data_IF_264510899260
#
_entry.id   IF_264510899260
#
_cell.length_a   1.000
_cell.length_b   1.000
_cell.length_c   1.000
_cell.angle_alpha   90.00
_cell.angle_beta   90.00
_cell.angle_gamma   90.00
#
_symmetry.space_group_name_H-M   'P 1'
#
loop_
_entity.id
_entity.type
_entity.pdbx_description
1 polymer ?
#
# COMPACT_ATOMS: atom_id res chain seq x y z
N UNK A 1 39.44 35.50 -28.74
CA UNK A 1 40.83 34.99 -29.67
C UNK A 1 39.99 33.86 -30.12
N UNK A 2 39.75 33.63 -31.27
CA UNK A 2 39.50 32.61 -31.96
C UNK A 2 39.04 30.87 -31.59
N UNK A 3 37.70 30.88 -32.26
CA UNK A 3 37.17 29.56 -32.33
C UNK A 3 37.92 29.47 -33.99
N UNK A 4 37.70 27.87 -34.45
CA UNK A 4 36.86 27.41 -35.18
C UNK A 4 36.98 25.45 -35.03
N UNK A 5 36.53 24.72 -35.26
CA UNK A 5 36.24 24.52 -36.47
C UNK A 5 34.98 23.41 -36.39
N UNK A 6 33.95 23.47 -37.34
CA UNK A 6 33.39 21.88 -37.80
C UNK A 6 33.73 20.96 -38.28
N UNK A 7 33.32 19.82 -38.31
CA UNK A 7 33.35 18.67 -39.74
C UNK A 7 32.28 17.77 -39.52
N UNK A 8 31.19 18.14 -40.13
CA UNK A 8 30.29 16.90 -41.14
C UNK A 8 31.33 15.95 -41.13
N UNK A 9 30.64 14.76 -40.95
CA UNK A 9 30.27 13.52 -42.29
C UNK A 9 29.02 12.76 -42.05
N UNK A 10 28.08 12.61 -43.11
CA UNK A 10 27.15 11.64 -43.39
C UNK A 10 27.95 10.67 -44.35
N UNK A 11 27.58 9.58 -43.86
CA UNK A 11 27.87 8.20 -45.00
C UNK A 11 26.43 7.59 -44.78
N UNK A 12 25.37 7.79 -45.57
CA UNK A 12 24.48 7.10 -46.35
C UNK A 12 25.56 5.41 -47.01
N UNK A 13 24.70 4.62 -47.18
CA UNK A 13 25.21 3.33 -48.00
C UNK A 13 23.88 2.34 -48.19
N UNK A 14 23.08 2.58 -49.31
CA UNK A 14 22.06 2.08 -49.84
C UNK A 14 22.88 1.11 -50.88
N UNK A 15 22.16 0.00 -50.52
CA UNK A 15 22.24 -0.99 -51.64
C UNK A 15 21.05 -2.30 -51.91
N UNK A 16 20.51 -1.76 -52.86
CA UNK A 16 19.79 -2.50 -53.95
C UNK A 16 20.13 -3.24 -54.46
N UNK A 17 19.62 -4.86 -54.61
CA UNK A 17 19.66 -5.85 -55.77
C UNK A 17 18.40 -6.97 -55.52
N UNK A 18 17.19 -6.60 -56.31
CA UNK A 18 17.23 -7.02 -57.70
C UNK A 18 16.88 -8.29 -57.55
N UNK A 19 15.73 -8.94 -57.96
CA UNK A 19 15.08 -9.78 -58.47
C UNK A 19 15.55 -11.24 -59.01
N UNK A 20 13.94 -11.88 -59.17
CA UNK A 20 13.42 -12.47 -60.63
C UNK A 20 12.88 -13.45 -60.12
N UNK A 21 11.64 -13.72 -60.04
CA UNK A 21 10.75 -14.24 -60.97
C UNK A 21 10.46 -15.69 -61.21
N UNK A 22 9.66 -16.14 -60.77
CA UNK A 22 8.65 -16.72 -61.99
C UNK A 22 8.11 -18.05 -61.52
N UNK A 23 6.79 -18.31 -61.69
CA UNK A 23 6.11 -19.33 -62.12
C UNK A 23 4.87 -20.37 -61.40
N UNK A 24 3.68 -19.77 -61.54
CA UNK A 24 2.16 -20.91 -61.62
C UNK A 24 2.39 -22.37 -60.77
N UNK A 25 1.91 -22.19 -59.91
CA UNK A 25 0.75 -22.57 -58.94
C UNK A 25 -0.63 -22.32 -58.17
N UNK A 26 -1.34 -22.43 -59.19
CA UNK A 26 -3.02 -22.48 -58.51
C UNK A 26 -3.34 -23.36 -57.52
N UNK A 27 -3.42 -23.04 -56.11
CA UNK A 27 -4.01 -24.27 -55.54
C UNK A 27 -5.27 -23.41 -54.63
N UNK A 28 -6.24 -23.15 -54.88
CA UNK A 28 -7.16 -22.30 -53.55
C UNK A 28 -7.15 -23.48 -52.08
N UNK A 29 -6.34 -23.11 -51.27
CA UNK A 29 -6.55 -23.43 -50.29
C UNK A 29 -7.53 -22.75 -49.51
N UNK A 30 -8.69 -22.91 -48.93
CA UNK A 30 -9.61 -22.26 -47.92
C UNK A 30 -8.69 -22.27 -47.00
N UNK A 31 -7.85 -21.86 -46.63
CA UNK A 31 -7.37 -22.02 -44.74
C UNK A 31 -8.33 -20.81 -44.03
N UNK A 32 -9.86 -21.52 -43.43
CA UNK A 32 -9.93 -21.27 -42.58
C UNK A 32 -9.71 -20.30 -40.99
N UNK A 33 -9.29 -19.33 -41.27
CA UNK A 33 -8.65 -18.32 -40.19
C UNK A 33 -9.58 -18.71 -39.07
N UNK A 34 -9.61 -20.12 -38.21
CA UNK A 34 -9.84 -20.00 -36.75
C UNK A 34 -9.28 -18.82 -35.91
N UNK A 35 -10.37 -17.57 -35.86
CA UNK A 35 -9.85 -17.12 -34.49
C UNK A 35 -9.32 -17.51 -33.15
N UNK A 36 -8.56 -17.73 -32.80
CA UNK A 36 -7.81 -18.44 -31.49
C UNK A 36 -8.63 -17.35 -30.98
N UNK A 37 -9.75 -16.91 -30.32
CA UNK A 37 -10.13 -16.24 -29.14
C UNK A 37 -9.33 -16.42 -28.12
N UNK A 38 -8.32 -15.89 -27.16
CA UNK A 38 -7.60 -16.12 -26.25
C UNK A 38 -8.50 -15.61 -25.44
N UNK A 39 -8.69 -16.91 -24.17
CA UNK A 39 -9.80 -16.58 -23.11
C UNK A 39 -8.79 -15.38 -22.50
N UNK A 40 -9.28 -14.21 -22.45
CA UNK A 40 -8.43 -12.92 -21.29
C UNK A 40 -8.92 -13.75 -19.69
N UNK A 41 -8.06 -14.92 -19.69
CA UNK A 41 -8.09 -15.19 -18.14
C UNK A 41 -8.25 -13.86 -17.35
N UNK A 42 -9.41 -13.26 -17.10
CA UNK A 42 -9.50 -11.68 -16.24
C UNK A 42 -8.86 -12.98 -14.82
N UNK A 43 -7.90 -12.78 -14.20
CA UNK A 43 -7.28 -12.63 -13.08
C UNK A 43 -8.20 -11.94 -12.12
N UNK A 44 -9.16 -12.17 -12.07
CA UNK A 44 -9.87 -12.17 -10.88
C UNK A 44 -8.81 -12.16 -9.49
N UNK A 45 -8.14 -11.49 -8.99
CA UNK A 45 -7.30 -11.72 -7.99
C UNK A 45 -8.24 -11.97 -6.90
N UNK A 46 -8.19 -13.39 -6.32
CA UNK A 46 -8.64 -13.77 -5.32
C UNK A 46 -7.75 -13.13 -3.99
N UNK A 47 -8.60 -12.04 -3.31
CA UNK A 47 -8.32 -11.81 -1.81
C UNK A 47 -7.24 -12.13 -1.42
N UNK A 48 -5.92 -11.82 -1.09
CA UNK A 48 -5.24 -12.63 -0.22
C UNK A 48 -5.36 -12.72 1.09
N UNK A 49 -5.81 -13.93 1.61
CA UNK A 49 -6.14 -13.80 3.23
C UNK A 49 -4.94 -12.82 4.23
N UNK A 50 -5.84 -12.34 4.59
CA UNK A 50 -5.22 -11.01 5.78
C UNK A 50 -4.92 -12.01 6.62
N UNK A 51 -3.72 -12.19 6.54
CA UNK A 51 -2.60 -12.60 7.28
C UNK A 51 -2.25 -11.64 9.15
N UNK A 52 -2.58 -12.37 10.11
CA UNK A 52 -2.80 -11.40 11.61
C UNK A 52 -1.35 -10.89 11.88
N UNK A 53 -1.23 -10.10 12.75
CA UNK A 53 0.19 -9.62 12.98
C UNK A 53 1.03 -10.75 14.11
N UNK A 54 2.07 -10.68 14.17
CA UNK A 54 2.96 -11.23 14.93
C UNK A 54 3.09 -10.64 16.05
N UNK A 55 2.11 -10.50 16.67
CA UNK A 55 2.67 -10.17 18.54
C UNK A 55 3.57 -10.53 19.04
N UNK A 56 3.19 -12.10 18.86
CA UNK A 56 4.22 -12.92 19.87
C UNK A 56 5.30 -12.33 19.87
N UNK A 57 6.13 -12.37 18.30
CA UNK A 57 7.49 -11.85 18.16
C UNK A 57 7.73 -10.43 18.64
N UNK A 58 6.70 -9.95 19.16
CA UNK A 58 7.37 -8.82 19.45
C UNK A 58 6.42 -8.08 20.98
N UNK A 59 6.05 -9.37 21.89
CA UNK A 59 5.35 -8.96 22.73
C UNK A 59 6.66 -8.54 23.69
N UNK A 60 6.10 -7.51 24.86
CA UNK A 60 7.57 -7.30 26.10
C UNK A 60 8.29 -6.19 25.04
N UNK A 61 7.63 -5.67 23.89
CA UNK A 61 8.72 -4.75 23.05
C UNK A 61 7.84 -3.64 22.54
N UNK A 62 8.24 -2.09 22.72
CA UNK A 62 7.74 -1.36 22.39
C UNK A 62 8.06 -1.19 20.98
N UNK A 63 6.81 -0.40 20.06
CA UNK A 63 6.68 -0.61 19.36
C UNK A 63 5.49 1.00 18.82
N UNK A 64 6.69 2.09 17.85
CA UNK A 64 5.88 3.12 17.66
C UNK A 64 4.77 2.95 16.47
N UNK A 65 3.61 3.70 16.75
CA UNK A 65 2.38 3.33 15.80
C UNK A 65 2.41 4.58 14.65
N UNK A 66 2.86 4.70 13.62
CA UNK A 66 2.73 5.75 12.65
C UNK A 66 1.19 6.73 12.59
N UNK A 67 1.27 7.76 12.63
CA UNK A 67 -0.03 8.29 11.78
C UNK A 67 -0.43 7.56 10.47
N UNK A 68 -1.84 7.46 10.29
CA UNK A 68 -2.33 7.41 8.48
C UNK A 68 -1.97 8.31 8.10
N UNK A 69 -1.31 8.17 6.83
CA UNK A 69 -1.11 9.52 6.42
C UNK A 69 -2.40 9.67 4.35
N UNK A 70 -2.62 8.35 4.32
CA UNK A 70 -3.03 8.29 2.94
C UNK A 70 -4.51 7.48 3.09
N UNK A 71 -5.89 8.10 3.07
CA UNK A 71 -7.24 7.38 2.75
C UNK A 71 -7.40 7.55 1.43
N UNK A 72 -7.93 6.45 0.92
CA UNK A 72 -9.05 6.88 -0.25
C UNK A 72 -9.93 6.06 -0.23
N UNK A 73 -10.98 6.46 -1.22
CA UNK A 73 -12.42 5.95 -1.01
C UNK A 73 -12.90 5.78 -2.42
N UNK A 74 -13.48 5.26 -3.14
CA UNK A 74 -13.92 4.86 -4.29
C UNK A 74 -15.22 5.76 -4.22
N UNK A 75 -15.61 6.31 -5.33
CA UNK A 75 -16.54 7.28 -5.51
C UNK A 75 -18.09 6.63 -5.84
N UNK A 76 -17.73 5.37 -6.31
CA UNK A 76 -19.19 4.91 -5.94
C UNK A 76 -19.26 4.64 -4.49
N UNK A 77 -19.25 4.64 -3.88
CA UNK A 77 -19.17 4.54 -2.17
C UNK A 77 -20.25 6.29 -2.03
N UNK A 78 -19.90 7.20 -2.40
CA UNK A 78 -20.66 8.31 -2.08
C UNK A 78 -20.47 8.83 -0.49
N UNK A 79 -19.12 8.21 0.24
CA UNK A 79 -18.99 8.69 1.41
C UNK A 79 -17.97 10.19 1.54
N UNK A 80 -18.37 11.01 1.20
CA UNK A 80 -17.89 12.04 1.12
C UNK A 80 -18.08 13.03 2.03
N UNK A 81 -19.49 12.72 2.25
CA UNK A 81 -20.57 13.73 3.03
C UNK A 81 -20.24 12.88 4.96
N UNK A 82 -19.72 11.61 4.71
CA UNK A 82 -19.77 10.72 5.89
C UNK A 82 -18.36 11.13 6.28
N UNK A 83 -17.24 10.58 5.47
CA UNK A 83 -15.71 10.96 5.79
C UNK A 83 -15.95 12.59 6.47
N UNK A 84 -16.39 13.38 5.86
CA UNK A 84 -15.89 14.98 5.61
C UNK A 84 -14.27 15.55 5.59
N UNK A 85 -13.72 16.52 6.46
CA UNK A 85 -12.33 16.93 6.78
C UNK A 85 -11.65 16.22 6.53
N UNK A 86 -10.79 15.77 5.72
CA UNK A 86 -9.67 14.88 5.29
C UNK A 86 -8.67 14.62 7.25
N UNK A 87 -8.12 15.69 7.52
CA UNK A 87 -8.06 16.01 8.98
C UNK A 87 -8.52 15.12 9.59
N UNK A 88 -9.97 15.47 10.08
CA UNK A 88 -10.80 14.51 11.14
C UNK A 88 -10.73 12.89 10.62
N UNK A 89 -10.55 12.45 9.29
CA UNK A 89 -10.71 11.25 9.16
C UNK A 89 -9.76 10.83 9.68
N UNK A 90 -8.56 11.01 8.86
CA UNK A 90 -6.83 10.82 9.64
C UNK A 90 -6.94 10.52 11.27
N UNK A 91 -7.01 11.74 11.72
CA UNK A 91 -7.34 11.82 13.49
C UNK A 91 -8.16 10.66 14.01
N UNK A 92 -9.72 10.47 13.75
CA UNK A 92 -10.20 9.38 13.82
C UNK A 92 -9.96 8.19 13.32
N UNK A 93 -9.00 7.53 11.98
CA UNK A 93 -8.69 6.65 12.22
C UNK A 93 -7.66 6.45 12.89
N UNK A 94 -6.73 6.96 13.01
CA UNK A 94 -5.35 6.41 13.81
C UNK A 94 -6.20 6.33 15.43
N UNK A 95 -7.12 7.09 16.27
CA UNK A 95 -7.72 6.59 17.40
C UNK A 95 -8.28 5.37 17.43
N UNK A 96 -8.65 5.03 15.97
CA UNK A 96 -9.14 3.58 16.04
C UNK A 96 -8.14 2.69 15.95
N UNK A 97 -7.36 2.68 15.00
CA UNK A 97 -5.97 1.74 15.03
C UNK A 97 -5.96 2.14 16.10
N UNK A 98 -5.55 2.52 17.56
CA UNK A 98 -4.36 2.91 18.29
C UNK A 98 -5.41 2.30 19.49
N UNK A 99 -6.30 2.56 19.71
CA UNK A 99 -7.52 1.92 20.75
C UNK A 99 -7.47 0.45 20.46
N UNK A 100 -7.96 0.11 19.33
CA UNK A 100 -8.27 -1.13 18.81
C UNK A 100 -6.57 -2.43 19.25
N UNK A 101 -5.23 -1.86 19.03
CA UNK A 101 -4.08 -2.48 19.34
C UNK A 101 -3.98 -2.48 20.38
N UNK A 102 -4.21 -1.33 21.31
CA UNK A 102 -3.87 -1.24 22.94
C UNK A 102 -5.10 -2.65 23.72
N UNK A 103 -6.01 -2.66 23.06
CA UNK A 103 -7.40 -3.58 23.59
C UNK A 103 -7.24 -5.08 23.27
N UNK A 104 -6.80 -5.43 21.82
CA UNK A 104 -6.42 -6.54 21.42
C UNK A 104 -5.05 -7.21 21.34
N UNK A 105 -4.02 -6.75 21.77
CA UNK A 105 -2.67 -6.66 21.73
C UNK A 105 -2.48 -6.01 22.92
N UNK A 106 -2.57 -6.06 24.19
CA UNK A 106 -1.99 -5.39 25.33
C UNK A 106 -0.38 -6.30 25.68
N UNK A 107 0.22 -7.15 25.50
CA UNK A 107 1.25 -7.25 25.48
C UNK A 107 2.41 -6.76 24.68
N UNK A 108 2.01 -6.15 24.17
CA UNK A 108 3.13 -5.21 23.16
C UNK A 108 2.70 -3.73 23.68
N UNK A 109 3.80 -2.96 24.10
CA UNK A 109 3.77 -1.14 24.25
C UNK A 109 3.77 -0.57 23.58
N UNK A 110 2.79 -0.25 23.20
CA UNK A 110 2.27 0.28 22.17
C UNK A 110 2.60 2.11 22.28
N UNK A 111 3.27 2.67 21.34
CA UNK A 111 3.27 4.72 21.31
C UNK A 111 2.59 4.56 20.36
N UNK A 112 1.52 5.23 20.85
CA UNK A 112 0.33 5.48 19.60
C UNK A 112 0.98 7.10 19.05
N UNK A 113 0.69 7.89 17.92
CA UNK A 113 0.85 8.95 17.10
C UNK A 113 0.85 9.73 17.54
N UNK A 114 -0.57 10.35 18.92
CA UNK A 114 -0.68 11.02 19.92
C UNK A 114 0.91 11.60 20.78
N UNK A 115 1.59 10.08 21.30
CA UNK A 115 2.55 10.71 21.70
C UNK A 115 4.22 10.99 20.73
N UNK A 116 3.98 10.23 19.46
CA UNK A 116 5.02 10.83 18.42
C UNK A 116 4.65 11.92 18.47
N UNK A 117 3.44 12.80 17.99
CA UNK A 117 3.17 14.14 18.02
C UNK A 117 3.83 14.99 19.19
N UNK A 118 3.55 14.65 20.41
CA UNK A 118 4.23 14.96 21.01
C UNK A 118 5.68 15.29 21.56
N UNK A 119 6.32 13.81 21.09
CA UNK A 119 7.83 14.44 21.24
C UNK A 119 8.44 14.86 20.10
N UNK A 120 7.63 15.07 18.89
CA UNK A 120 8.47 15.56 17.84
C UNK A 120 8.02 17.42 17.92
N UNK A 121 7.04 17.75 18.65
CA UNK A 121 6.75 18.96 19.00
C UNK A 121 7.85 19.69 20.16
N UNK A 122 8.46 18.51 21.20
CA UNK A 122 9.38 18.81 22.01
C UNK A 122 10.86 19.09 21.24
N UNK A 123 10.85 18.38 20.27
CA UNK A 123 12.40 18.57 19.74
C UNK A 123 12.40 19.11 17.98
N UNK A 124 12.00 20.18 18.39
CA UNK A 124 12.08 20.84 16.51
C UNK A 124 13.52 21.09 16.12
N UNK A 125 13.08 20.72 14.65
CA UNK A 125 14.42 20.38 13.87
C UNK A 125 15.25 19.16 14.05
N UNK A 126 14.87 18.40 15.05
CA UNK A 126 15.61 16.78 15.09
C UNK A 126 14.72 16.20 14.90
N UNK A 127 13.45 16.32 15.31
CA UNK A 127 12.41 14.71 15.13
C UNK A 127 11.77 15.43 13.89
N UNK A 128 11.27 14.48 13.09
CA UNK A 128 10.47 14.84 11.79
C UNK A 128 9.21 14.66 12.08
N UNK A 129 8.50 15.46 11.35
CA UNK A 129 6.59 15.47 11.78
C UNK A 129 6.24 14.28 11.71
N UNK A 130 5.67 13.43 12.64
CA UNK A 130 4.72 12.17 11.90
C UNK A 130 3.86 12.39 11.09
N UNK A 131 2.92 13.43 10.90
CA UNK A 131 2.19 13.66 9.87
C UNK A 131 2.57 13.82 8.63
N UNK A 132 3.93 14.42 8.58
CA UNK A 132 4.29 14.48 7.30
C UNK A 132 5.60 13.69 6.52
N UNK A 133 5.69 12.88 7.50
CA UNK A 133 6.49 11.31 7.07
C UNK A 133 5.92 10.68 5.90
N UNK A 134 6.46 10.08 4.43
CA UNK A 134 5.93 9.75 3.41
C UNK A 134 5.59 8.13 3.29
N UNK A 135 5.06 8.42 4.63
CA UNK A 135 4.64 6.71 5.04
C UNK A 135 3.94 6.02 3.14
N UNK A 136 3.23 6.52 2.84
CA UNK A 136 2.46 5.88 1.48
C UNK A 136 3.20 5.47 0.39
N UNK A 137 4.59 5.96 0.55
CA UNK A 137 5.44 5.17 0.08
C UNK A 137 5.30 3.77 -0.05
N UNK A 138 5.08 3.28 1.28
CA UNK A 138 4.82 1.55 1.66
C UNK A 138 3.57 1.13 0.85
N UNK A 139 3.02 1.79 0.60
CA UNK A 139 1.62 1.63 0.58
C UNK A 139 1.73 0.76 -1.10
N UNK A 140 2.70 1.23 -1.92
CA UNK A 140 2.35 1.12 -3.12
C UNK A 140 3.94 0.37 -3.40
N UNK A 141 4.59 -0.02 -2.32
CA UNK A 141 5.82 -1.37 -3.06
C UNK A 141 5.53 -1.93 -3.22
N UNK A 142 6.07 -2.82 -4.48
CA UNK A 142 5.81 -4.11 -4.39
C UNK A 142 6.93 -5.10 -3.62
N UNK A 143 6.06 -6.59 -3.30
CA UNK A 143 7.25 -7.16 -2.72
C UNK A 143 8.68 -7.74 -3.17
N UNK A 144 9.53 -6.85 -2.78
CA UNK A 144 10.70 -7.53 -3.06
C UNK A 144 11.78 -7.96 -1.53
N UNK A 145 12.30 -8.76 -1.95
CA UNK A 145 13.45 -9.59 -1.21
C UNK A 145 14.65 -9.02 -1.29
N UNK A 146 15.13 -8.66 0.10
CA UNK A 146 14.79 -8.44 1.08
C UNK A 146 14.11 -6.95 0.82
N UNK A 147 12.46 -7.23 1.46
CA UNK A 147 11.59 -5.63 1.80
C UNK A 147 12.73 -4.49 2.55
N UNK A 148 12.56 -3.19 1.98
CA UNK A 148 13.34 -2.40 3.09
C UNK A 148 12.49 -0.99 2.52
N UNK A 149 12.45 -0.74 4.09
CA UNK A 149 12.12 0.78 4.01
C UNK A 149 12.95 1.79 3.17
N UNK A 150 12.35 2.57 1.93
CA UNK A 150 13.17 3.87 1.68
C UNK A 150 13.47 4.41 2.40
N UNK A 151 14.83 5.58 1.68
CA UNK A 151 15.41 6.60 2.78
C UNK A 151 14.02 8.07 1.56
N UNK A 152 14.43 8.88 2.75
CA UNK A 152 14.71 9.08 3.29
C UNK A 152 13.59 8.64 5.16
N UNK A 153 12.72 7.84 4.61
CA UNK A 153 11.65 6.98 5.79
C UNK A 153 12.31 6.66 7.20
N UNK A 154 13.40 5.47 6.38
CA UNK A 154 13.81 4.77 7.58
C UNK A 154 15.03 5.69 8.31
N UNK A 155 15.34 6.75 7.71
CA UNK A 155 16.23 8.01 8.60
C UNK A 155 15.43 8.33 9.95
N UNK A 156 14.17 8.79 9.03
CA UNK A 156 12.97 9.40 10.20
C UNK A 156 12.25 8.31 11.55
N UNK A 157 12.43 7.36 10.66
CA UNK A 157 11.81 6.46 11.34
C UNK A 157 12.71 5.68 12.74
N UNK A 158 14.17 5.54 12.51
CA UNK A 158 14.96 5.84 13.70
C UNK A 158 14.96 6.88 14.55
N UNK A 159 14.77 8.21 13.91
CA UNK A 159 14.67 8.90 14.75
C UNK A 159 13.99 9.35 15.54
N UNK A 160 12.75 9.33 15.38
CA UNK A 160 11.28 9.15 16.19
C UNK A 160 11.81 7.68 16.93
N UNK A 161 11.87 6.89 16.96
CA UNK A 161 11.86 5.36 17.75
C UNK A 161 13.29 5.70 18.96
N UNK A 162 14.26 6.56 18.52
CA UNK A 162 14.93 7.02 19.56
C UNK A 162 14.76 7.90 20.60
N UNK A 163 14.17 8.99 19.96
CA UNK A 163 13.28 10.11 20.99
C UNK A 163 12.07 9.60 21.78
N UNK A 164 11.38 8.71 21.34
CA UNK A 164 10.59 8.00 21.97
C UNK A 164 10.72 6.44 23.21
N UNK A 165 11.98 6.39 23.24
CA UNK A 165 12.75 5.50 24.07
C UNK A 165 13.42 4.24 23.34
N UNK A 166 13.93 4.45 22.11
CA UNK A 166 14.50 3.30 21.85
C UNK A 166 13.85 2.25 20.99
N UNK A 167 12.59 1.97 21.30
CA UNK A 167 11.81 1.06 20.60
C UNK A 167 12.40 0.24 19.28
N UNK A 168 12.59 -1.44 19.15
CA UNK A 168 13.26 -2.00 17.95
C UNK A 168 11.99 -1.62 16.34
N UNK A 169 10.59 -1.64 17.04
CA UNK A 169 9.55 -1.54 15.58
C UNK A 169 9.06 -0.66 15.93
N UNK A 170 8.47 -0.32 14.13
CA UNK A 170 7.32 1.01 14.11
C UNK A 170 6.24 0.23 13.19
N UNK A 171 5.06 -0.25 13.57
CA UNK A 171 4.25 -0.53 13.11
C UNK A 171 3.28 0.42 12.46
N UNK A 172 3.75 0.55 10.74
CA UNK A 172 3.38 2.04 9.49
C UNK A 172 1.91 0.98 9.07
N UNK A 173 0.91 2.21 9.71
CA UNK A 173 -0.49 1.81 8.70
C UNK A 173 0.14 2.96 7.43
N UNK A 174 0.07 1.91 6.32
CA UNK A 174 0.53 2.83 5.08
C UNK A 174 -0.53 3.49 4.23
N UNK A 175 -1.58 2.33 4.41
CA UNK A 175 -2.89 3.61 3.79
C UNK A 175 -3.60 2.58 4.06
N UNK A 176 -5.48 3.33 3.58
CA UNK A 176 -6.42 3.02 3.87
C UNK A 176 -7.23 3.31 3.14
N UNK A 177 -8.13 2.09 2.04
CA UNK A 177 -8.81 1.98 0.84
C UNK A 177 -10.11 1.45 1.45
N UNK A 178 -11.18 2.04 0.99
CA UNK A 178 -12.50 1.88 0.62
C UNK A 178 -13.26 1.64 -0.57
N UNK A 179 -13.56 0.21 -1.01
CA UNK A 179 -13.53 -0.03 -1.83
C UNK A 179 -15.16 -0.93 -1.67
N UNK A 180 -16.71 -0.63 -2.94
CA UNK A 180 -17.25 -1.50 -2.83
C UNK A 180 -17.23 -3.07 -2.87
N UNK A 181 -17.83 -3.18 -1.76
CA UNK A 181 -17.87 -4.90 -1.30
C UNK A 181 -18.43 -5.78 -2.63
N UNK A 182 -17.65 -6.30 -3.42
CA UNK A 182 -17.84 -7.27 -4.39
C UNK A 182 -18.97 -8.44 -3.56
N UNK A 183 -20.11 -8.24 -3.89
CA UNK A 183 -21.35 -9.63 -3.90
C UNK A 183 -20.54 -10.76 -4.64
N UNK A 184 -19.79 -12.10 -3.92
CA UNK A 184 -19.46 -12.89 -4.50
C UNK A 184 -20.56 -14.00 -4.56
N UNK A 185 -21.29 -13.55 -5.52
CA UNK A 185 -22.92 -15.03 -5.77
C UNK A 185 -23.64 -14.14 -6.02
N UNK A 186 -24.82 -14.76 -6.37
CA UNK A 186 -26.05 -14.67 -6.78
C UNK A 186 -27.27 -14.34 -6.13
N UNK A 187 -26.26 -13.61 -4.86
CA UNK A 187 -26.96 -13.05 -4.25
C UNK A 187 -27.60 -11.62 -4.76
N UNK A 188 -28.99 -11.36 -3.94
CA UNK A 188 -29.93 -10.09 -4.32
C UNK A 188 -29.06 -8.78 -3.65
N UNK A 189 -29.42 -7.77 -4.37
CA UNK A 189 -28.22 -6.64 -4.29
C UNK A 189 -28.66 -5.99 -2.94
N UNK A 190 -27.72 -5.98 -1.90
CA UNK A 190 -27.85 -5.92 -0.54
C UNK A 190 -28.43 -4.01 -0.20
N UNK A 191 -28.91 -4.14 0.05
CA UNK A 191 -29.97 -2.50 0.30
C UNK A 191 -29.47 -1.54 0.23
N UNK A 192 -28.11 -1.60 1.06
CA UNK A 192 -26.53 -0.65 1.63
C UNK A 192 -25.63 -0.76 0.96
N UNK A 193 -24.82 0.62 0.60
CA UNK A 193 -23.54 -0.10 -0.03
C UNK A 193 -22.58 -0.65 1.19
N UNK A 194 -22.54 -1.90 0.97
CA UNK A 194 -21.63 -2.38 2.10
C UNK A 194 -20.43 -2.26 1.33
N UNK A 195 -19.06 -2.03 2.02
CA UNK A 195 -18.01 -1.35 1.44
C UNK A 195 -16.82 -2.40 2.21
N UNK A 196 -15.29 -3.05 1.42
CA UNK A 196 -14.94 -2.83 2.43
C UNK A 196 -13.53 -2.05 2.57
N UNK A 197 -13.11 -2.30 3.87
CA UNK A 197 -11.67 -1.23 4.40
C UNK A 197 -10.78 -2.34 4.09
N UNK A 198 -9.43 -1.66 3.17
CA UNK A 198 -8.43 -2.25 3.02
C UNK A 198 -7.03 -1.40 4.00
N UNK A 199 -6.89 -2.23 4.53
CA UNK A 199 -5.50 -1.00 5.84
C UNK A 199 -4.41 -2.21 5.31
N UNK A 200 -3.47 -1.50 4.73
CA UNK A 200 -2.44 -1.65 4.55
C UNK A 200 -1.21 -1.60 5.95
N UNK A 201 -0.69 -2.29 6.65
CA UNK A 201 0.35 -2.71 7.57
C UNK A 201 1.75 -2.79 7.45
N UNK A 202 2.48 -2.52 7.48
CA UNK A 202 3.97 -2.58 7.72
C UNK A 202 4.36 -2.40 8.97
N UNK A 203 5.02 -3.85 9.35
CA UNK A 203 6.05 -3.67 11.06
C UNK A 203 7.28 -3.64 10.27
N UNK A 204 8.14 -2.83 10.63
CA UNK A 204 9.53 -2.27 10.64
C UNK A 204 10.38 -2.31 11.45
N UNK A 205 11.20 -3.37 11.41
CA UNK A 205 12.92 -3.23 11.96
C UNK A 205 13.78 -1.75 12.09
N UNK A 206 13.28 -0.19 12.85
CA UNK A 206 13.60 0.48 12.53
C UNK A 206 15.56 0.85 13.03
N UNK A 207 16.25 -0.05 12.94
CA UNK A 207 17.63 -0.26 13.22
C UNK A 207 17.51 -0.79 11.97
N UNK A 208 17.65 -1.94 11.53
CA UNK A 208 17.80 -2.16 10.06
C UNK A 208 17.36 -1.59 8.46
N UNK A 209 15.64 -1.28 9.07
CA UNK A 209 15.33 -0.84 8.34
C UNK A 209 14.44 -2.09 7.12
N UNK A 210 14.58 -3.11 7.77
CA UNK A 210 14.38 -4.20 6.95
C UNK A 210 12.32 -4.33 7.38
N UNK A 211 11.63 -4.69 6.20
CA UNK A 211 10.15 -4.98 6.54
C UNK A 211 10.45 -5.97 7.25
N UNK A 212 9.30 -6.55 8.14
CA UNK A 212 9.86 -7.78 9.02
C UNK A 212 8.23 -8.37 8.78
N UNK A 213 7.03 -7.40 8.50
CA UNK A 213 5.60 -8.12 8.11
C UNK A 213 5.08 -7.02 7.29
N UNK A 214 4.19 -7.55 6.37
CA UNK A 214 3.03 -6.65 5.60
C UNK A 214 1.98 -7.49 5.18
N UNK A 215 0.96 -6.79 5.76
CA UNK A 215 -0.60 -6.97 5.31
C UNK A 215 -1.51 -6.16 4.98
N UNK A 216 -2.52 -6.72 4.37
CA UNK A 216 -3.40 -5.77 4.13
C UNK A 216 -4.73 -6.27 4.69
N UNK A 217 -5.48 -5.74 5.94
CA UNK A 217 -6.21 -5.87 6.72
C UNK A 217 -7.47 -5.58 5.80
N UNK A 218 -8.19 -6.83 6.16
CA UNK A 218 -9.65 -5.98 5.57
C UNK A 218 -10.97 -6.47 6.49
N UNK A 219 -11.85 -5.37 6.57
CA UNK A 219 -13.29 -5.45 7.13
C UNK A 219 -14.64 -5.06 6.05
N UNK A 220 -15.91 -5.49 6.24
CA UNK A 220 -16.43 -4.99 5.68
C UNK A 220 -17.61 -3.94 6.53
N UNK A 221 -18.69 -2.96 6.24
CA UNK A 221 -19.09 -2.56 6.37
C UNK A 221 -20.17 -1.25 5.61
N UNK A 222 -21.23 -1.43 6.53
CA UNK A 222 -22.17 -0.20 6.01
C UNK A 222 -21.48 0.98 6.11
N UNK A 223 -20.93 1.52 7.10
CA UNK A 223 -19.92 2.89 7.17
C UNK A 223 -18.55 2.52 7.72
N UNK A 224 -17.53 3.79 7.20
CA UNK A 224 -15.89 3.44 7.07
C UNK A 224 -15.39 3.19 8.17
N UNK A 225 -16.43 3.78 9.64
CA UNK A 225 -16.22 3.28 10.98
C UNK A 225 -15.65 1.74 11.39
N UNK A 226 -17.12 1.24 10.55
CA UNK A 226 -17.29 0.05 11.21
C UNK A 226 -16.41 -0.91 10.03
N UNK A 227 -16.61 -0.97 9.02
CA UNK A 227 -15.44 -1.50 8.13
C UNK A 227 -14.19 -1.33 8.73
N UNK A 228 -13.44 0.05 8.79
CA UNK A 228 -11.90 -0.40 9.71
C UNK A 228 -12.15 -0.51 10.85
N UNK A 229 -12.97 -0.57 11.50
CA UNK A 229 -12.92 -1.22 13.10
C UNK A 229 -12.82 -2.70 12.75
N UNK A 230 -13.57 -3.75 11.83
CA UNK A 230 -13.49 -4.89 11.33
C UNK A 230 -11.85 -5.01 11.11
N UNK A 231 -11.38 -4.37 9.99
CA UNK A 231 -10.47 -4.35 9.27
C UNK A 231 -8.73 -4.41 10.56
N UNK A 232 -9.52 -3.45 11.54
CA UNK A 232 -7.89 -3.73 12.66
C UNK A 232 -8.73 -4.86 13.58
N UNK A 233 -9.82 -5.17 13.99
CA UNK A 233 -9.55 -6.24 14.40
C UNK A 233 -9.38 -7.80 13.50
N UNK A 234 -9.48 -7.84 12.33
CA UNK A 234 -8.81 -9.09 11.53
C UNK A 234 -7.03 -8.85 11.55
N UNK A 235 -6.69 -7.69 11.60
CA UNK A 235 -5.34 -7.58 11.87
C UNK A 235 -4.82 -8.76 13.23
N UNK A 236 -5.36 -8.23 14.41
CA UNK A 236 -5.38 -8.32 15.88
C UNK A 236 -6.20 -9.28 15.78
N UNK A 237 -6.30 -10.61 15.84
CA UNK A 237 -7.24 -11.56 16.24
C UNK A 237 -6.73 -11.57 17.51
N UNK A 238 -7.15 -10.94 18.29
CA UNK A 238 -7.59 -11.13 19.66
C UNK A 238 -8.45 -12.39 20.36
N UNK A 239 -8.00 -12.98 21.55
CA UNK A 239 -9.01 -13.62 22.54
C UNK A 239 -10.69 -13.03 22.05
N UNK A 240 -11.19 -14.03 21.91
CA UNK A 240 -12.57 -13.62 21.98
C UNK A 240 -13.18 -13.49 23.28
#
# INVERSE_FOLDING_TARGET
>A
MKIPGAHTILRAVTNSLQIKSLVRGVWCVVSSIALAACPHKSDTLTPEPTAPLPTAGIASQQVAVLPLTLVATEDSLHWEAVLGERRVVLTKSDSIIGTLLQQRAPEVTWVLPDELRRVARRAPGIAPSPDQMGTAILFHQTKQEPEMVPDPLRGQLRTLAALVGGGRYALVPAGLTYRRATASGPAAPLPHAVATAELTVVLADVRTGRVGFRTVARGEGDDPWTALTRAVKSLTPGLP
#
